data_IF_431250404096
#
_entry.id   IF_431250404096
#
_cell.length_a   1.000
_cell.length_b   1.000
_cell.length_c   1.000
_cell.angle_alpha   90.00
_cell.angle_beta   90.00
_cell.angle_gamma   90.00
#
_symmetry.space_group_name_H-M   'P 1'
#
loop_
_entity.id
_entity.type
_entity.pdbx_description
1 polymer ?
#
# COMPACT_ATOMS: atom_id res chain seq x y z
N UNK A 1 37.30 49.98 -65.08
CA UNK A 1 36.04 50.23 -64.21
C UNK A 1 34.96 49.63 -63.88
N UNK A 2 35.36 48.15 -64.80
CA UNK A 2 33.99 47.06 -64.58
C UNK A 2 34.65 45.76 -63.61
N UNK A 3 35.67 45.66 -63.21
CA UNK A 3 36.06 44.25 -62.47
C UNK A 3 35.37 44.18 -60.56
N UNK A 4 34.89 45.71 -60.40
CA UNK A 4 34.57 45.48 -58.73
C UNK A 4 33.36 45.63 -58.97
N UNK A 5 32.50 45.98 -59.71
CA UNK A 5 31.40 45.57 -59.62
C UNK A 5 30.68 44.41 -59.66
N UNK A 6 30.95 43.24 -60.02
CA UNK A 6 31.25 42.15 -60.18
C UNK A 6 31.48 41.42 -58.89
N UNK A 7 32.38 41.40 -58.35
CA UNK A 7 32.69 40.92 -56.77
C UNK A 7 31.94 41.61 -55.84
N UNK A 8 31.50 42.50 -56.01
CA UNK A 8 30.26 43.23 -55.12
C UNK A 8 29.29 42.15 -54.76
N UNK A 9 28.96 41.91 -56.52
CA UNK A 9 27.40 41.67 -56.06
C UNK A 9 27.98 39.75 -56.13
N UNK A 10 28.79 39.17 -56.61
CA UNK A 10 28.91 37.44 -55.83
C UNK A 10 29.46 37.63 -54.42
N UNK A 11 29.58 38.30 -53.71
CA UNK A 11 29.70 38.40 -52.05
C UNK A 11 28.76 38.81 -51.29
N UNK A 12 27.57 40.05 -52.03
CA UNK A 12 25.93 40.02 -51.51
C UNK A 12 25.34 38.74 -51.50
N UNK A 13 25.71 38.06 -53.20
CA UNK A 13 24.52 36.76 -52.89
C UNK A 13 25.28 35.92 -52.55
N UNK A 14 26.26 35.60 -51.66
CA UNK A 14 27.14 34.37 -51.09
C UNK A 14 26.39 34.94 -49.49
N UNK A 15 26.94 36.32 -48.73
CA UNK A 15 25.83 36.50 -48.02
C UNK A 15 24.33 37.01 -47.72
N UNK A 16 23.78 36.53 -48.98
CA UNK A 16 22.67 36.53 -48.59
C UNK A 16 22.10 34.67 -48.82
N UNK A 17 22.83 34.25 -49.49
CA UNK A 17 22.59 32.75 -49.59
C UNK A 17 23.46 32.26 -47.91
N UNK A 18 24.23 32.85 -47.27
CA UNK A 18 24.37 32.63 -45.83
C UNK A 18 23.23 32.82 -44.64
N UNK A 19 22.70 33.96 -44.87
CA UNK A 19 21.82 34.48 -43.92
C UNK A 19 20.49 33.29 -44.39
N UNK A 20 20.32 33.20 -45.75
CA UNK A 20 18.66 31.95 -45.80
C UNK A 20 18.97 30.80 -44.87
N UNK A 21 20.61 30.62 -44.92
CA UNK A 21 21.01 29.49 -44.10
C UNK A 21 20.96 29.01 -42.57
N UNK A 22 21.42 30.42 -42.30
CA UNK A 22 21.17 30.93 -40.86
C UNK A 22 19.81 30.85 -39.82
N UNK A 23 18.90 31.30 -41.34
CA UNK A 23 17.47 31.99 -41.35
C UNK A 23 16.01 30.34 -41.21
N UNK A 24 17.20 28.87 -41.41
CA UNK A 24 16.10 28.17 -41.93
C UNK A 24 15.94 27.71 -40.52
N UNK A 25 15.26 27.58 -39.78
CA UNK A 25 14.80 27.43 -38.43
C UNK A 25 15.37 25.54 -38.63
N UNK A 26 16.40 25.59 -37.64
CA UNK A 26 16.33 24.40 -37.02
C UNK A 26 15.47 23.98 -36.37
N UNK A 27 13.72 23.10 -37.00
CA UNK A 27 13.17 22.45 -36.36
C UNK A 27 13.97 21.11 -36.22
N UNK A 28 13.72 21.17 -34.65
CA UNK A 28 13.55 20.19 -33.68
C UNK A 28 13.13 19.36 -34.17
N UNK A 29 13.52 18.16 -34.73
CA UNK A 29 12.79 17.02 -35.26
C UNK A 29 12.24 16.86 -33.14
N UNK A 30 11.39 16.51 -32.77
CA UNK A 30 11.35 15.73 -31.71
C UNK A 30 11.45 14.42 -32.05
N UNK A 31 12.29 14.09 -31.44
CA UNK A 31 12.63 12.68 -31.49
C UNK A 31 11.45 11.53 -31.18
N UNK A 32 11.05 10.75 -32.05
CA UNK A 32 9.85 9.45 -31.68
C UNK A 32 10.09 9.52 -30.26
N UNK A 33 9.44 9.11 -29.56
CA UNK A 33 9.37 8.25 -28.13
C UNK A 33 10.56 7.17 -28.30
N UNK A 34 11.00 6.78 -27.88
CA UNK A 34 11.85 5.33 -28.08
C UNK A 34 10.83 4.38 -27.87
N UNK A 35 10.45 3.22 -28.44
CA UNK A 35 9.59 2.48 -28.26
C UNK A 35 10.05 1.31 -26.78
N UNK A 36 9.38 0.78 -25.63
CA UNK A 36 9.41 0.44 -24.65
C UNK A 36 9.48 -1.19 -25.14
N UNK A 37 10.58 -1.66 -24.89
CA UNK A 37 11.05 -3.04 -25.17
C UNK A 37 11.17 -4.47 -23.64
N UNK A 38 11.03 -3.19 -22.20
CA UNK A 38 10.98 -4.12 -21.62
C UNK A 38 10.70 -2.72 -20.01
N UNK A 39 10.33 -3.91 -18.99
CA UNK A 39 9.63 -2.46 -18.10
C UNK A 39 10.22 -3.37 -16.93
N UNK A 40 10.78 -2.64 -16.28
CA UNK A 40 11.24 -3.83 -14.94
C UNK A 40 11.11 -2.25 -13.24
N UNK A 41 10.64 -3.21 -12.91
CA UNK A 41 9.72 -2.78 -11.44
C UNK A 41 10.34 -3.45 -10.25
N UNK A 42 11.21 -2.58 -9.38
CA UNK A 42 11.61 -2.75 -8.37
C UNK A 42 11.15 -2.70 -6.89
N UNK A 43 10.73 -3.45 -5.93
CA UNK A 43 10.38 -2.84 -4.92
C UNK A 43 11.25 -3.66 -3.72
N UNK A 44 11.69 -2.60 -2.99
CA UNK A 44 12.68 -2.74 -1.59
C UNK A 44 11.56 -2.74 -0.19
N UNK A 45 11.36 -3.86 0.09
CA UNK A 45 10.95 -3.55 1.11
C UNK A 45 11.89 -2.95 2.75
N UNK A 46 11.08 -2.44 2.81
CA UNK A 46 11.39 -1.57 4.29
C UNK A 46 12.32 -0.43 3.62
N UNK A 47 12.16 0.34 2.70
CA UNK A 47 13.07 1.53 1.68
C UNK A 47 11.85 2.60 2.46
N UNK A 48 12.48 3.95 2.97
CA UNK A 48 11.22 4.81 3.58
C UNK A 48 12.06 5.76 2.56
N UNK A 49 10.87 6.93 3.03
CA UNK A 49 10.98 8.25 2.28
C UNK A 49 12.49 9.05 2.92
N UNK A 50 12.78 8.72 4.37
CA UNK A 50 13.63 8.99 4.87
C UNK A 50 14.55 8.57 5.06
N UNK A 51 14.93 7.28 4.79
CA UNK A 51 15.37 6.40 3.88
C UNK A 51 16.54 6.97 2.74
N UNK A 52 15.42 7.25 1.89
CA UNK A 52 15.81 7.70 0.30
C UNK A 52 16.30 9.30 0.37
N UNK A 53 15.30 10.21 1.48
CA UNK A 53 16.08 11.87 1.57
C UNK A 53 17.22 11.83 2.40
N UNK A 54 17.64 11.00 3.60
CA UNK A 54 18.87 10.98 4.18
C UNK A 54 20.34 10.60 2.94
N UNK A 55 19.97 9.80 1.98
CA UNK A 55 21.49 9.16 1.43
C UNK A 55 21.35 10.45 0.23
N UNK A 56 22.22 11.20 0.09
CA UNK A 56 22.82 11.92 -1.10
C UNK A 56 23.30 11.36 -2.31
N UNK A 57 24.13 10.55 -2.40
CA UNK A 57 24.55 9.92 -3.34
C UNK A 57 24.16 8.94 -3.87
N UNK A 58 22.60 8.54 -3.82
CA UNK A 58 21.94 7.67 -4.19
C UNK A 58 22.19 7.69 -6.04
N UNK A 59 22.23 6.20 -6.55
CA UNK A 59 21.72 5.67 -8.02
C UNK A 59 20.55 6.17 -8.05
N UNK A 60 19.87 5.86 -7.57
CA UNK A 60 17.88 5.87 -7.23
C UNK A 60 17.90 7.28 -7.28
N UNK A 61 18.41 8.25 -6.91
CA UNK A 61 18.75 9.49 -7.10
C UNK A 61 19.18 10.57 -8.24
N UNK A 62 19.84 9.54 -8.91
CA UNK A 62 20.22 9.76 -10.18
C UNK A 62 19.31 9.04 -11.36
N UNK A 63 18.63 8.12 -11.06
CA UNK A 63 17.15 8.08 -12.02
C UNK A 63 16.50 8.51 -12.09
N UNK A 64 15.99 9.59 -10.28
CA UNK A 64 15.49 10.48 -10.37
C UNK A 64 16.07 12.17 -11.40
N UNK A 65 16.65 11.88 -11.43
CA UNK A 65 17.22 12.99 -12.39
C UNK A 65 16.79 12.80 -14.38
N UNK A 66 17.07 11.60 -14.42
CA UNK A 66 16.70 10.81 -15.51
C UNK A 66 15.22 11.07 -16.11
N UNK A 67 14.40 10.92 -15.12
CA UNK A 67 13.14 10.82 -15.14
C UNK A 67 12.13 11.45 -14.05
N UNK A 68 11.11 10.85 -13.58
CA UNK A 68 9.73 11.30 -12.69
C UNK A 68 10.06 10.54 -11.42
N UNK A 69 10.07 11.52 -10.32
CA UNK A 69 10.02 10.92 -9.08
C UNK A 69 9.00 11.36 -8.00
N UNK A 70 8.26 10.69 -6.94
CA UNK A 70 7.54 10.94 -6.37
C UNK A 70 8.06 11.08 -4.72
N UNK A 71 8.89 11.87 -4.22
CA UNK A 71 10.01 11.53 -3.21
C UNK A 71 9.15 10.96 -1.70
N UNK A 72 7.45 11.71 -1.78
CA UNK A 72 6.18 11.53 -0.96
C UNK A 72 5.50 10.61 -1.12
N UNK A 73 5.08 9.50 -1.79
CA UNK A 73 4.72 8.56 -2.09
C UNK A 73 3.98 7.70 -1.03
N UNK A 74 2.37 8.19 -0.70
CA UNK A 74 1.80 7.15 0.22
C UNK A 74 1.77 5.60 -0.26
N UNK A 75 2.43 5.25 0.63
CA UNK A 75 2.18 3.94 0.91
C UNK A 75 0.92 2.75 1.64
N UNK A 76 0.60 1.68 1.39
CA UNK A 76 -0.14 0.98 2.58
C UNK A 76 0.56 0.65 3.19
N UNK A 77 0.26 0.75 4.47
CA UNK A 77 0.16 0.49 5.82
C UNK A 77 -0.58 -1.64 5.61
N UNK A 78 -0.06 -2.33 5.08
CA UNK A 78 -0.28 -3.91 4.74
C UNK A 78 0.45 -4.23 6.12
N UNK A 79 -0.76 -5.38 6.37
CA UNK A 79 -0.19 -6.13 7.77
C UNK A 79 1.25 -7.50 7.25
N UNK A 80 0.73 -7.37 5.69
CA UNK A 80 1.63 -8.46 4.81
C UNK A 80 2.16 -8.41 3.84
N UNK A 81 3.54 -9.04 3.71
CA UNK A 81 4.45 -8.68 2.68
C UNK A 81 3.47 -8.60 1.18
N UNK A 82 2.51 -10.01 1.24
CA UNK A 82 1.75 -10.57 0.20
C UNK A 82 0.85 -9.36 -0.23
N UNK A 83 -0.06 -8.28 0.82
CA UNK A 83 -0.45 -7.37 0.49
C UNK A 83 -0.21 -6.43 0.56
N UNK A 84 0.96 -5.72 0.85
CA UNK A 84 1.66 -4.83 0.10
C UNK A 84 1.99 -5.22 -1.53
N UNK A 85 2.50 -6.10 -1.83
CA UNK A 85 3.42 -6.09 -2.74
C UNK A 85 2.14 -6.96 -4.23
N UNK A 86 0.68 -6.99 -3.98
CA UNK A 86 -0.29 -7.12 -4.74
C UNK A 86 -0.96 -6.01 -4.66
N UNK A 87 -0.68 -5.56 -3.54
CA UNK A 87 -1.33 -3.77 -3.99
C UNK A 87 -0.66 -3.18 -5.20
N UNK A 88 1.07 -3.39 -4.58
CA UNK A 88 1.75 -2.66 -6.16
C UNK A 88 1.21 -3.12 -7.43
N UNK A 89 1.52 -4.39 -7.83
CA UNK A 89 1.13 -5.29 -8.98
C UNK A 89 -0.12 -4.86 -9.27
N UNK A 90 -1.16 -4.55 -8.62
CA UNK A 90 -2.69 -4.67 -9.14
C UNK A 90 -3.30 -3.53 -9.52
N UNK A 91 -2.79 -2.41 -8.81
CA UNK A 91 -3.15 -0.97 -7.93
C UNK A 91 -4.37 -0.94 -7.89
N UNK A 92 -4.79 -2.40 -7.05
CA UNK A 92 -5.88 -2.08 -6.08
C UNK A 92 -5.33 -2.63 -4.11
N UNK A 93 -6.71 -1.71 -3.74
CA UNK A 93 -6.22 -2.56 -2.07
C UNK A 93 -6.68 -3.86 -1.69
N UNK A 94 -5.97 -4.33 -0.79
CA UNK A 94 -6.51 -6.05 -0.31
C UNK A 94 -7.91 -6.49 -0.20
N UNK A 95 -8.97 -5.45 0.21
CA UNK A 95 -9.86 -5.75 -0.06
C UNK A 95 -10.48 -5.66 -1.18
N UNK A 96 -9.90 -5.99 -2.64
CA UNK A 96 -10.07 -6.10 -3.85
C UNK A 96 -9.33 -7.37 -4.33
N UNK A 97 -8.39 -7.05 -4.16
CA UNK A 97 -6.90 -8.29 -4.37
C UNK A 97 -7.18 -9.72 -3.65
N UNK A 98 -7.48 -9.58 -2.56
CA UNK A 98 -7.79 -10.33 -1.55
C UNK A 98 -6.78 -11.58 -1.17
N UNK A 99 -5.10 -10.80 -1.38
CA UNK A 99 -4.02 -11.79 -1.14
C UNK A 99 -2.99 -11.31 0.28
N UNK A 100 -3.45 -12.18 1.08
CA UNK A 100 -3.02 -11.60 2.24
C UNK A 100 -2.07 -12.78 2.88
N UNK A 101 -1.94 -13.92 1.99
CA UNK A 101 -0.87 -15.12 2.26
C UNK A 101 -0.31 -15.60 1.07
N UNK A 102 0.48 -16.09 1.29
CA UNK A 102 0.96 -17.34 0.05
C UNK A 102 0.61 -18.05 -0.31
N UNK A 103 -0.80 -18.40 0.29
CA UNK A 103 -1.48 -19.60 -0.05
C UNK A 103 -2.55 -18.90 -0.68
N UNK A 104 -2.68 -17.74 -0.57
CA UNK A 104 -4.12 -17.02 -1.52
C UNK A 104 -4.16 -17.15 -2.91
N UNK A 105 -5.03 -16.82 -3.79
CA UNK A 105 -5.13 -16.64 -4.94
C UNK A 105 -5.66 -15.10 -5.07
N UNK A 106 -4.77 -14.38 -5.87
CA UNK A 106 -5.31 -13.12 -6.44
C UNK A 106 -6.26 -13.53 -6.84
N UNK A 107 -6.97 -12.19 -6.56
CA UNK A 107 -8.25 -12.50 -6.70
C UNK A 107 -8.51 -11.04 -8.14
N UNK A 108 -7.89 -10.06 -8.07
CA UNK A 108 -7.90 -8.90 -8.81
C UNK A 108 -6.60 -9.07 -10.14
N UNK A 109 -6.81 -8.32 -11.07
CA UNK A 109 -5.93 -8.37 -11.96
C UNK A 109 -4.81 -7.65 -12.14
N UNK A 110 -3.75 -8.59 -12.03
CA UNK A 110 -2.69 -8.11 -11.81
C UNK A 110 -1.76 -7.38 -13.29
N UNK A 111 -0.58 -6.60 -13.37
CA UNK A 111 0.16 -6.33 -13.92
C UNK A 111 0.80 -7.43 -15.51
N UNK A 112 0.88 -9.08 -14.24
CA UNK A 112 1.26 -10.49 -14.86
C UNK A 112 0.04 -10.23 -15.85
N UNK A 113 -0.74 -10.46 -15.42
CA UNK A 113 -1.86 -10.68 -16.44
C UNK A 113 -2.30 -10.27 -17.47
N UNK A 114 -2.18 -8.74 -17.36
CA UNK A 114 -2.16 -7.63 -18.28
C UNK A 114 -1.01 -8.38 -19.51
N UNK A 115 0.08 -8.37 -19.10
CA UNK A 115 1.34 -8.95 -20.03
C UNK A 115 1.43 -10.22 -20.30
N UNK A 116 0.52 -11.30 -19.77
CA UNK A 116 0.73 -12.42 -20.34
C UNK A 116 -0.57 -12.75 -21.18
N UNK A 117 -2.02 -11.79 -20.93
CA UNK A 117 -2.74 -12.01 -22.07
C UNK A 117 -2.44 -11.06 -23.36
N UNK A 118 -1.66 -10.59 -23.23
CA UNK A 118 -0.93 -9.56 -24.62
C UNK A 118 0.29 -10.50 -24.80
N UNK A 119 0.86 -12.01 -24.71
CA UNK A 119 1.59 -12.33 -24.83
C UNK A 119 3.02 -11.73 -24.96
N UNK A 120 3.26 -10.84 -23.88
CA UNK A 120 4.24 -10.70 -23.62
C UNK A 120 4.81 -11.12 -22.43
N UNK A 121 6.38 -11.69 -22.59
CA UNK A 121 7.29 -12.33 -21.29
C UNK A 121 7.10 -11.78 -20.21
N UNK A 122 6.87 -12.02 -19.06
CA UNK A 122 6.47 -12.00 -17.61
C UNK A 122 8.25 -12.91 -16.87
N UNK A 123 8.48 -12.10 -15.59
CA UNK A 123 9.97 -12.78 -14.84
C UNK A 123 9.27 -11.99 -13.28
N UNK A 124 8.92 -12.50 -12.56
CA UNK A 124 8.91 -12.20 -10.82
C UNK A 124 10.70 -13.10 -10.57
N UNK A 125 10.90 -12.55 -9.64
CA UNK A 125 12.21 -12.81 -9.10
C UNK A 125 11.63 -12.21 -7.79
N UNK A 126 11.69 -13.26 -6.85
CA UNK A 126 11.06 -13.25 -5.28
C UNK A 126 11.93 -13.62 -4.18
N UNK A 127 12.71 -12.39 -4.10
CA UNK A 127 13.53 -12.48 -2.81
C UNK A 127 13.07 -12.46 -1.56
N UNK A 128 11.65 -13.47 -1.20
CA UNK A 128 10.51 -13.29 -0.09
C UNK A 128 10.55 -14.53 0.45
N UNK A 129 11.98 -15.42 -0.10
CA UNK A 129 11.10 -17.17 0.10
C UNK A 129 10.21 -17.79 -0.20
N UNK A 130 9.15 -16.84 -1.22
CA UNK A 130 7.91 -17.65 -1.94
C UNK A 130 6.78 -17.30 -1.63
N UNK A 131 6.80 -15.77 -1.09
CA UNK A 131 5.58 -15.02 -0.85
C UNK A 131 5.02 -14.54 -1.91
N UNK A 132 4.82 -14.23 -2.53
CA UNK A 132 4.59 -14.09 -4.47
C UNK A 132 4.31 -15.36 -5.03
N UNK A 133 4.33 -16.55 -4.46
CA UNK A 133 4.18 -17.55 -5.41
C UNK A 133 2.47 -17.39 -5.90
N UNK A 134 1.51 -16.72 -5.35
CA UNK A 134 0.37 -15.94 -6.16
C UNK A 134 0.63 -15.28 -7.48
N UNK A 135 1.51 -14.50 -7.48
CA UNK A 135 2.13 -14.50 -9.15
C UNK A 135 2.72 -14.79 -10.34
N UNK A 136 2.88 -16.69 -9.53
CA UNK A 136 4.00 -17.48 -11.04
C UNK A 136 2.68 -17.73 -11.63
N UNK A 137 3.26 -17.72 -13.01
CA UNK A 137 2.80 -18.00 -14.28
C UNK A 137 3.14 -19.33 -14.77
N UNK A 138 4.51 -19.91 -14.51
CA UNK A 138 5.28 -21.17 -14.93
C UNK A 138 6.61 -21.06 -13.95
N UNK A 139 7.19 -21.90 -14.07
CA UNK A 139 8.31 -22.60 -13.33
C UNK A 139 9.43 -20.90 -14.21
N UNK A 140 9.34 -20.90 -15.44
CA UNK A 140 10.49 -20.26 -16.00
C UNK A 140 10.35 -18.73 -15.82
N UNK A 141 9.47 -18.66 -15.43
CA UNK A 141 8.63 -17.07 -15.08
C UNK A 141 8.48 -16.60 -13.63
N UNK A 142 9.11 -17.95 -12.63
CA UNK A 142 9.12 -17.26 -11.39
C UNK A 142 10.19 -17.97 -10.44
N UNK A 143 11.16 -16.95 -10.15
CA UNK A 143 12.39 -17.42 -9.66
C UNK A 143 12.21 -17.10 -8.47
N UNK A 144 12.12 -18.06 -7.37
CA UNK A 144 11.82 -18.45 -6.04
C UNK A 144 13.59 -18.30 -5.69
N UNK A 145 13.69 -17.13 -4.66
CA UNK A 145 14.75 -17.12 -4.25
C UNK A 145 14.86 -17.38 -2.29
N UNK A 146 15.41 -18.09 -1.56
CA UNK A 146 15.52 -17.66 -0.05
C UNK A 146 15.61 -16.66 0.73
N UNK A 147 14.36 -16.89 1.87
CA UNK A 147 14.40 -15.52 1.97
C UNK A 147 15.67 -14.63 2.75
N UNK A 148 16.38 -15.65 3.38
CA UNK A 148 17.58 -15.57 4.00
C UNK A 148 18.89 -15.18 3.54
N UNK A 149 18.76 -14.79 1.64
CA UNK A 149 19.65 -14.61 1.09
C UNK A 149 19.84 -13.00 0.73
N UNK A 150 20.70 -12.44 0.23
CA UNK A 150 21.05 -11.39 0.60
C UNK A 150 20.28 -10.99 -0.85
N UNK A 151 20.16 -9.26 -0.71
CA UNK A 151 19.84 -8.63 -2.04
C UNK A 151 20.45 -8.63 -3.41
N UNK A 152 21.77 -8.60 -2.90
CA UNK A 152 22.87 -9.11 -3.94
C UNK A 152 22.75 -9.97 -4.63
N UNK A 153 22.70 -11.17 -3.68
CA UNK A 153 22.39 -12.13 -4.59
C UNK A 153 20.93 -12.84 -5.44
N UNK A 154 19.87 -11.82 -4.28
CA UNK A 154 18.71 -11.97 -5.55
C UNK A 154 18.43 -11.07 -6.74
N UNK A 155 19.47 -9.86 -6.86
CA UNK A 155 19.79 -9.04 -8.17
C UNK A 155 20.89 -10.13 -8.98
N UNK A 156 21.74 -10.91 -8.00
CA UNK A 156 22.55 -11.63 -9.11
C UNK A 156 21.68 -12.21 -9.79
N UNK A 157 20.73 -13.10 -9.32
CA UNK A 157 19.86 -13.84 -10.45
C UNK A 157 18.88 -13.24 -11.21
N UNK A 158 18.63 -11.94 -10.91
CA UNK A 158 17.81 -11.43 -11.13
C UNK A 158 18.45 -11.14 -13.03
N UNK A 159 19.51 -10.37 -12.59
CA UNK A 159 20.11 -9.99 -14.01
C UNK A 159 20.77 -10.73 -14.63
N UNK A 160 20.62 -12.54 -14.15
CA UNK A 160 21.72 -13.34 -15.01
C UNK A 160 19.89 -14.12 -16.09
N UNK A 161 18.58 -14.17 -15.02
CA UNK A 161 17.49 -14.46 -15.72
C UNK A 161 17.03 -13.45 -16.50
N UNK A 162 17.05 -12.10 -16.53
CA UNK A 162 17.28 -11.41 -17.56
C UNK A 162 17.97 -10.88 -18.37
N UNK A 163 18.75 -11.09 -18.72
CA UNK A 163 19.52 -11.93 -19.86
C UNK A 163 19.49 -13.12 -20.61
N UNK A 164 18.95 -14.01 -20.40
CA UNK A 164 18.81 -15.37 -20.77
C UNK A 164 17.10 -15.24 -21.18
N UNK A 165 16.24 -15.01 -20.49
CA UNK A 165 14.96 -14.69 -21.19
C UNK A 165 14.31 -13.30 -21.80
N UNK A 166 15.26 -12.43 -21.71
CA UNK A 166 14.65 -10.91 -21.97
C UNK A 166 13.29 -10.58 -21.92
N UNK A 167 12.58 -10.69 -20.69
CA UNK A 167 11.36 -10.78 -20.37
C UNK A 167 11.13 -9.13 -20.86
N UNK A 168 9.68 -9.27 -21.13
CA UNK A 168 9.12 -7.80 -21.35
C UNK A 168 8.73 -6.83 -20.16
N UNK A 169 8.19 -7.82 -18.97
CA UNK A 169 8.21 -7.26 -17.87
C UNK A 169 9.08 -8.07 -16.50
N UNK A 170 9.33 -7.39 -16.12
CA UNK A 170 10.46 -8.19 -14.81
C UNK A 170 10.09 -6.95 -13.02
N UNK A 171 9.47 -7.96 -12.49
CA UNK A 171 9.33 -7.61 -11.09
C UNK A 171 10.57 -8.39 -10.28
N UNK A 172 10.89 -7.38 -9.20
CA UNK A 172 12.22 -7.97 -8.51
C UNK A 172 11.51 -7.59 -6.92
N UNK A 173 11.82 -8.30 -6.12
CA UNK A 173 11.46 -8.11 -4.36
C UNK A 173 12.46 -8.09 -3.61
N UNK A 174 13.07 -7.17 -2.95
CA UNK A 174 14.18 -6.93 -2.53
C UNK A 174 14.17 -7.02 -0.94
N UNK A 175 14.51 -7.29 0.49
CA UNK A 175 14.08 -7.62 1.71
C UNK A 175 15.08 -7.47 2.67
N UNK A 176 16.46 -6.85 2.26
CA UNK A 176 17.33 -6.86 3.71
C UNK A 176 17.08 -5.59 4.23
N UNK A 177 16.38 -4.21 3.84
CA UNK A 177 16.33 -2.97 4.15
C UNK A 177 15.26 -3.37 5.18
N UNK A 178 14.20 -4.41 4.95
CA UNK A 178 12.99 -4.88 5.89
C UNK A 178 13.99 -5.22 7.22
N UNK A 179 14.70 -6.46 6.78
CA UNK A 179 15.19 -7.02 7.94
C UNK A 179 16.25 -6.22 8.34
N UNK A 180 17.17 -5.08 8.26
CA UNK A 180 18.07 -4.59 8.84
C UNK A 180 17.16 -3.86 10.10
N UNK A 181 15.85 -3.07 9.63
CA UNK A 181 15.06 -2.77 10.45
C UNK A 181 14.78 -3.45 11.96
N UNK A 182 14.37 -4.51 12.00
CA UNK A 182 14.20 -5.13 13.25
C UNK A 182 15.61 -5.29 13.91
N UNK A 183 16.71 -4.74 13.07
CA UNK A 183 17.59 -4.54 14.38
C UNK A 183 17.63 -3.31 14.87
N UNK A 184 17.59 -3.30 16.13
CA UNK A 184 18.18 -1.96 16.89
C UNK A 184 18.98 -1.11 16.59
N UNK A 185 19.82 -1.36 15.89
CA UNK A 185 20.95 -0.62 15.49
C UNK A 185 20.49 0.22 14.59
N UNK A 186 20.64 1.68 14.49
CA UNK A 186 19.92 2.54 13.30
C UNK A 186 20.98 2.22 12.64
N UNK A 187 22.42 1.96 12.82
CA UNK A 187 23.29 2.10 11.58
C UNK A 187 23.27 0.92 10.24
N UNK A 188 23.14 0.09 10.71
CA UNK A 188 22.47 -1.38 9.76
C UNK A 188 21.16 -1.29 9.06
N UNK A 189 19.91 -0.41 9.32
CA UNK A 189 19.50 0.17 8.20
C UNK A 189 19.66 0.98 7.19
N UNK A 190 20.82 1.79 7.58
CA UNK A 190 21.50 3.29 6.32
C UNK A 190 22.38 2.33 5.78
N UNK A 191 23.00 1.56 6.49
CA UNK A 191 23.61 0.80 5.72
C UNK A 191 22.98 -0.26 4.34
N UNK A 192 22.50 -0.98 4.61
CA UNK A 192 21.39 -1.70 4.06
C UNK A 192 20.84 -0.81 2.96
N UNK A 193 20.32 0.28 2.98
CA UNK A 193 19.88 1.15 1.81
C UNK A 193 20.93 1.52 1.27
N UNK A 194 22.58 1.45 1.77
CA UNK A 194 22.79 2.10 0.07
C UNK A 194 23.24 1.19 -0.38
N UNK A 195 23.41 -0.65 0.61
CA UNK A 195 24.18 -1.34 -0.55
C UNK A 195 22.83 -1.82 -1.49
N UNK A 196 21.31 -1.93 -1.29
CA UNK A 196 20.20 -1.57 -1.88
C UNK A 196 20.47 -0.91 -3.20
N UNK A 197 20.95 0.34 -2.90
CA UNK A 197 20.93 1.41 -3.59
C UNK A 197 22.24 0.96 -4.71
N UNK A 198 23.08 0.51 -3.89
CA UNK A 198 24.03 0.26 -5.01
C UNK A 198 23.75 -1.35 -6.28
N UNK A 199 23.24 -2.00 -5.84
CA UNK A 199 22.35 -3.05 -6.46
C UNK A 199 21.45 -2.42 -7.27
N UNK A 200 20.68 -1.19 -7.37
CA UNK A 200 20.09 -0.69 -8.28
C UNK A 200 21.04 0.05 -9.07
N UNK A 201 22.18 0.75 -8.92
CA UNK A 201 23.55 0.62 -9.75
C UNK A 201 23.78 -0.41 -10.86
N UNK A 202 24.39 -1.05 -10.47
CA UNK A 202 24.77 -2.50 -10.90
C UNK A 202 23.69 -3.02 -11.98
N UNK A 203 22.27 -2.92 -11.53
CA UNK A 203 21.38 -3.26 -12.46
C UNK A 203 21.21 -1.99 -14.20
N UNK A 204 21.11 -0.67 -13.54
CA UNK A 204 21.72 0.35 -14.84
C UNK A 204 22.48 0.24 -15.56
N UNK A 205 23.79 -0.20 -14.72
CA UNK A 205 24.84 -0.38 -15.40
C UNK A 205 24.71 -1.43 -16.22
N UNK A 206 24.21 -2.31 -16.21
CA UNK A 206 24.35 -3.57 -17.18
C UNK A 206 23.07 -3.57 -18.29
N UNK A 207 21.84 -2.55 -17.97
CA UNK A 207 20.70 -1.87 -19.21
C UNK A 207 21.88 -0.76 -19.59
N UNK A 208 22.66 -0.37 -19.40
CA UNK A 208 23.15 0.67 -20.22
C UNK A 208 24.04 -0.05 -21.20
N UNK A 209 25.00 -1.15 -20.78
CA UNK A 209 26.00 -1.78 -21.73
C UNK A 209 25.68 -2.57 -22.55
N UNK A 210 24.28 -3.27 -22.11
CA UNK A 210 23.53 -3.92 -22.88
C UNK A 210 22.87 -2.97 -24.19
N UNK A 211 22.62 -2.13 -24.06
CA UNK A 211 22.29 -1.03 -24.93
C UNK A 211 20.79 -0.47 -25.31
N UNK A 212 19.93 -1.51 -23.99
CA UNK A 212 18.22 -1.03 -24.16
C UNK A 212 17.87 -0.54 -22.74
N UNK A 213 18.52 0.23 -21.86
CA UNK A 213 18.48 1.17 -20.94
C UNK A 213 17.44 2.01 -21.55
N UNK A 214 17.46 2.64 -22.50
CA UNK A 214 16.45 3.95 -23.24
C UNK A 214 15.55 3.27 -23.66
N UNK A 215 15.10 1.96 -23.97
CA UNK A 215 14.05 0.79 -24.37
C UNK A 215 13.65 0.53 -23.02
N UNK A 216 14.04 0.56 -21.62
CA UNK A 216 13.67 0.22 -20.55
C UNK A 216 12.60 1.17 -19.78
N UNK A 217 11.54 1.05 -19.34
CA UNK A 217 10.64 1.22 -18.25
C UNK A 217 11.69 1.23 -16.93
N UNK A 218 12.01 1.77 -16.37
CA UNK A 218 12.57 1.05 -14.86
C UNK A 218 11.66 2.37 -13.35
N UNK A 219 11.07 1.30 -12.43
CA UNK A 219 10.43 2.02 -11.61
C UNK A 219 11.38 1.19 -10.42
N UNK A 220 11.85 2.16 -9.23
CA UNK A 220 11.75 1.88 -8.00
C UNK A 220 11.47 2.49 -6.87
N UNK A 221 10.92 1.55 -6.20
CA UNK A 221 9.67 1.82 -5.31
C UNK A 221 10.08 1.09 -3.43
N UNK A 222 8.89 0.92 -3.08
CA UNK A 222 8.57 0.26 -2.04
C UNK A 222 7.07 -0.08 -1.66
N UNK A 223 6.83 -1.25 -1.68
CA UNK A 223 5.43 -1.63 -1.63
C UNK A 223 4.49 -1.07 -0.57
N UNK A 224 5.19 -1.01 0.88
CA UNK A 224 4.93 -1.21 1.94
C UNK A 224 5.30 -0.16 2.46
N UNK A 225 4.16 0.55 3.58
CA UNK A 225 5.35 1.34 4.44
C UNK A 225 5.97 0.83 5.44
N UNK A 226 6.97 1.81 5.69
CA UNK A 226 7.55 0.52 7.35
C UNK A 226 8.28 1.73 8.50
N UNK A 227 7.88 2.93 7.99
CA UNK A 227 7.74 4.39 9.33
C UNK A 227 6.67 5.04 9.28
N UNK A 228 6.51 5.54 10.37
CA UNK A 228 5.43 6.45 11.05
C UNK A 228 4.84 7.20 9.84
N UNK A 229 5.50 8.04 8.99
CA UNK A 229 5.08 8.42 7.94
C UNK A 229 4.23 7.88 6.92
N UNK A 230 4.02 7.24 6.52
CA UNK A 230 3.68 6.12 5.40
C UNK A 230 3.93 6.60 3.98
N UNK A 231 5.42 7.43 4.18
CA UNK A 231 6.05 7.71 2.47
C UNK A 231 7.15 6.82 2.47
N UNK A 232 7.23 6.52 0.92
CA UNK A 232 8.27 5.41 0.31
C UNK A 232 8.20 6.50 -1.10
N UNK A 233 9.90 6.17 -1.41
CA UNK A 233 10.16 7.02 -2.55
C UNK A 233 9.43 5.92 -3.70
N UNK A 234 9.31 6.88 -5.41
CA UNK A 234 8.57 6.07 -6.22
C UNK A 234 9.51 6.65 -6.89
N UNK A 235 10.43 6.04 -7.69
CA UNK A 235 11.77 7.24 -8.83
C UNK A 235 10.78 6.26 -10.06
N UNK A 236 11.10 6.62 -11.59
CA UNK A 236 10.11 6.28 -12.68
C UNK A 236 10.99 6.60 -13.66
N UNK A 237 11.73 5.65 -14.57
CA UNK A 237 12.45 6.68 -15.66
C UNK A 237 11.96 5.74 -16.82
N UNK A 238 11.23 6.29 -17.95
CA UNK A 238 10.95 5.92 -19.12
C UNK A 238 11.41 6.55 -20.06
N UNK A 239 10.90 6.55 -21.10
CA UNK A 239 11.18 7.69 -22.27
C UNK A 239 10.57 8.52 -22.65
N UNK A 240 9.22 8.54 -22.17
CA UNK A 240 8.09 8.95 -22.33
C UNK A 240 7.54 9.94 -21.05
N UNK A 241 8.44 9.78 -20.20
CA UNK A 241 8.11 10.81 -18.88
C UNK A 241 9.04 12.07 -19.03
N UNK A 242 8.66 13.18 -18.60
CA UNK A 242 9.49 14.71 -18.43
C UNK A 242 10.65 13.89 -17.40
N UNK A 243 11.91 14.35 -18.08
CA UNK A 243 13.19 14.20 -17.18
C UNK A 243 13.00 15.17 -15.85
N UNK A 244 14.00 14.75 -15.25
CA UNK A 244 13.81 16.06 -13.38
C UNK A 244 12.59 16.58 -13.02
N UNK A 245 11.71 15.83 -13.10
CA UNK A 245 10.27 16.13 -13.14
C UNK A 245 10.15 15.36 -11.31
N UNK A 246 9.53 16.19 -10.63
CA UNK A 246 9.19 15.58 -8.87
C UNK A 246 7.25 15.85 -9.00
N UNK A 247 6.81 14.61 -8.70
CA UNK A 247 5.20 14.99 -8.13
C UNK A 247 5.35 14.68 -6.85
N UNK A 248 3.85 15.01 -6.71
CA UNK A 248 3.24 14.58 -5.69
C UNK A 248 1.84 14.03 -5.68
N UNK A 249 1.18 14.09 -4.27
CA UNK A 249 -0.34 13.53 -4.75
C UNK A 249 -0.43 12.02 -4.94
N UNK A 250 0.82 11.54 -5.04
CA UNK A 250 0.69 10.09 -5.51
C UNK A 250 0.80 8.70 -4.43
N UNK A 251 0.30 7.90 -4.87
CA UNK A 251 0.17 6.74 -3.80
C UNK A 251 0.95 5.25 -4.51
N UNK A 252 1.38 4.07 -4.11
CA UNK A 252 1.87 3.00 -4.06
C UNK A 252 0.90 2.66 -5.12
N UNK A 253 -0.27 2.76 -5.21
CA UNK A 253 -1.19 2.11 -6.01
C UNK A 253 -1.48 1.88 -7.34
N UNK A 254 -1.14 3.61 -7.90
CA UNK A 254 -0.39 4.48 -8.82
C UNK A 254 0.01 4.17 -10.01
N UNK A 255 1.15 2.86 -9.35
CA UNK A 255 1.89 2.64 -10.33
C UNK A 255 1.83 1.62 -11.55
N UNK A 256 0.68 0.80 -11.05
CA UNK A 256 0.48 -0.28 -11.90
C UNK A 256 -0.09 0.58 -13.12
N UNK A 257 -1.53 1.22 -12.84
CA UNK A 257 -2.37 1.96 -13.94
C UNK A 257 -0.92 2.97 -14.73
N UNK A 258 0.17 3.75 -14.36
CA UNK A 258 0.90 4.31 -14.87
C UNK A 258 1.80 3.60 -15.51
N UNK A 259 2.10 2.34 -15.36
CA UNK A 259 3.21 1.26 -16.18
C UNK A 259 2.10 0.91 -17.33
N UNK A 260 1.26 0.58 -17.12
CA UNK A 260 -0.17 0.38 -17.80
C UNK A 260 -0.35 1.54 -19.61
N UNK A 261 -0.41 2.49 -18.73
CA UNK A 261 -0.77 3.98 -19.78
C UNK A 261 0.75 4.39 -20.14
N UNK A 262 1.80 3.60 -19.84
CA UNK A 262 3.69 4.32 -20.02
C UNK A 262 3.51 3.42 -21.45
N UNK A 263 2.66 2.30 -21.25
CA UNK A 263 3.02 0.73 -22.09
C UNK A 263 1.75 0.70 -23.33
N UNK A 264 1.12 1.49 -23.06
CA UNK A 264 -0.29 1.50 -24.29
C UNK A 264 -1.20 0.27 -23.78
N UNK A 265 -1.28 0.25 -22.96
CA UNK A 265 -1.98 -1.37 -22.45
C UNK A 265 -3.15 -0.98 -21.85
N UNK A 266 -5.00 -1.62 -21.71
CA UNK A 266 -5.52 -1.33 -20.42
C UNK A 266 -4.92 -1.61 -19.19
N UNK A 267 -5.03 -0.68 -18.51
CA UNK A 267 -5.37 -0.73 -17.19
C UNK A 267 -5.96 -1.91 -16.36
N UNK A 268 -5.37 -2.38 -14.38
CA UNK A 268 -6.17 -3.80 -14.42
C UNK A 268 -7.42 -3.04 -13.96
N UNK A 269 -8.90 -4.04 -14.48
CA UNK A 269 -10.12 -3.50 -14.00
C UNK A 269 -10.38 -3.79 -12.61
N UNK A 270 -9.92 -3.28 -11.49
CA UNK A 270 -10.06 -3.52 -10.58
C UNK A 270 -8.42 -2.52 -9.79
N UNK A 271 -8.11 -1.41 -10.58
CA UNK A 271 -7.03 -0.63 -10.21
C UNK A 271 -7.98 0.49 -9.50
N UNK A 272 -7.91 0.86 -8.06
CA UNK A 272 -8.21 2.40 -7.21
C UNK A 272 -6.93 2.70 -7.64
N UNK A 273 -5.64 3.02 -8.11
CA UNK A 273 -4.79 3.97 -8.37
C UNK A 273 -5.06 4.75 -10.03
N UNK A 274 -4.50 6.14 -9.66
CA UNK A 274 -4.52 6.72 -11.08
C UNK A 274 -3.67 6.75 -11.93
N UNK A 275 -3.61 7.36 -13.14
CA UNK A 275 -2.38 6.86 -13.70
C UNK A 275 -1.51 8.70 -13.70
N UNK A 276 -0.64 8.68 -13.20
CA UNK A 276 0.49 9.82 -12.82
C UNK A 276 0.44 10.75 -14.38
N UNK A 277 -0.77 11.26 -14.81
CA UNK A 277 -0.43 11.81 -16.49
C UNK A 277 0.62 13.24 -15.91
N UNK A 278 0.63 13.56 -14.90
CA UNK A 278 1.73 15.02 -14.78
C UNK A 278 2.85 14.45 -15.24
N UNK A 279 3.46 13.23 -15.11
CA UNK A 279 4.68 12.87 -15.43
C UNK A 279 5.15 12.89 -17.04
N UNK A 280 4.09 12.38 -17.70
CA UNK A 280 4.06 12.08 -19.37
C UNK A 280 4.54 13.75 -19.96
N UNK A 281 5.58 13.18 -20.80
CA UNK A 281 6.14 14.01 -21.58
C UNK A 281 5.12 14.64 -22.89
N UNK A 282 4.42 15.58 -22.91
CA UNK A 282 3.72 16.14 -24.08
C UNK A 282 4.20 16.37 -25.42
N UNK A 283 4.25 16.15 -26.62
CA UNK A 283 4.64 16.40 -28.22
C UNK A 283 4.17 18.05 -28.39
N UNK A 284 2.88 18.01 -28.29
CA UNK A 284 2.61 19.71 -28.42
C UNK A 284 1.49 20.02 -27.65
N UNK A 285 0.99 21.18 -27.51
CA UNK A 285 0.39 22.09 -26.55
C UNK A 285 -1.16 21.16 -26.68
N UNK A 286 -1.48 20.16 -27.78
CA UNK A 286 -2.95 19.85 -27.51
C UNK A 286 -2.73 18.97 -27.17
N UNK A 287 -1.60 17.89 -26.82
CA UNK A 287 -1.13 16.43 -26.38
C UNK A 287 -0.93 16.84 -24.81
N UNK A 288 -0.83 18.14 -24.46
CA UNK A 288 -0.64 18.62 -23.10
C UNK A 288 -2.32 18.83 -22.72
N UNK A 289 -3.34 19.24 -22.64
CA UNK A 289 -4.39 19.92 -22.98
C UNK A 289 -5.05 18.66 -22.61
N UNK A 290 -5.10 17.18 -23.40
CA UNK A 290 -5.48 16.30 -23.39
C UNK A 290 -4.59 15.69 -21.88
N UNK A 291 -4.02 15.24 -21.79
CA UNK A 291 -3.14 14.48 -20.63
C UNK A 291 -3.39 15.39 -19.08
N UNK A 292 -3.62 16.80 -19.08
CA UNK A 292 -4.38 17.38 -18.44
C UNK A 292 -5.90 17.38 -17.81
N UNK A 293 -6.82 16.69 -18.99
CA UNK A 293 -8.09 16.79 -19.02
C UNK A 293 -8.30 15.36 -18.37
N UNK A 294 -7.13 14.43 -18.73
CA UNK A 294 -7.39 12.82 -18.43
C UNK A 294 -7.11 12.89 -17.03
N UNK A 295 -5.96 13.63 -16.49
CA UNK A 295 -5.83 13.86 -14.94
C UNK A 295 -7.06 14.48 -14.47
N UNK A 296 -7.83 15.59 -14.81
CA UNK A 296 -9.03 16.22 -13.93
C UNK A 296 -9.97 15.44 -14.13
N UNK A 297 -10.12 14.60 -14.95
CA UNK A 297 -11.40 13.39 -15.29
C UNK A 297 -10.88 12.21 -14.07
N UNK A 298 -9.78 11.84 -13.84
CA UNK A 298 -9.18 10.59 -12.61
C UNK A 298 -9.41 11.12 -11.81
N UNK A 299 -9.14 12.38 -11.20
CA UNK A 299 -9.18 13.01 -9.79
C UNK A 299 -11.11 13.36 -9.76
N UNK A 300 -11.46 13.59 -10.75
CA UNK A 300 -13.12 14.06 -10.23
C UNK A 300 -13.83 12.45 -9.76
N UNK A 301 -13.64 11.56 -10.67
CA UNK A 301 -14.08 10.31 -10.37
C UNK A 301 -13.46 9.52 -9.25
N UNK A 302 -11.81 9.66 -8.96
CA UNK A 302 -11.92 9.16 -7.27
C UNK A 302 -12.23 9.96 -6.38
N UNK A 303 -12.66 11.19 -6.14
CA UNK A 303 -13.42 11.78 -5.66
C UNK A 303 -14.81 11.32 -5.39
N UNK A 304 -15.41 11.27 -6.42
CA UNK A 304 -16.55 11.03 -6.36
C UNK A 304 -16.53 9.50 -5.79
N UNK A 305 -16.06 8.14 -6.25
CA UNK A 305 -16.03 7.15 -5.55
C UNK A 305 -15.76 7.09 -3.75
N UNK A 306 -14.31 8.00 -3.18
CA UNK A 306 -14.13 8.29 -2.45
C UNK A 306 -14.80 8.76 -1.16
N UNK A 307 -16.04 10.02 -1.73
CA UNK A 307 -17.18 10.21 -1.61
C UNK A 307 -18.26 9.13 -1.33
N UNK A 308 -18.22 8.40 -2.29
CA UNK A 308 -18.85 7.05 -1.73
C UNK A 308 -19.03 6.32 -0.78
N UNK A 309 -17.29 5.80 -0.77
CA UNK A 309 -17.22 4.98 0.48
C UNK A 309 -16.90 5.70 1.77
N UNK A 310 -17.56 6.69 2.20
CA UNK A 310 -17.38 7.70 3.16
C UNK A 310 -18.67 7.76 4.01
N UNK A 311 -19.64 7.94 2.84
CA UNK A 311 -21.06 7.76 2.83
C UNK A 311 -21.84 6.28 3.25
N UNK A 312 -21.08 5.73 2.90
CA UNK A 312 -21.35 3.92 2.77
C UNK A 312 -20.95 3.95 4.80
N UNK A 313 -19.54 3.63 4.81
CA UNK A 313 -18.58 3.60 6.23
C UNK A 313 -19.37 4.80 6.86
N UNK A 314 -19.66 5.97 7.11
CA UNK A 314 -20.67 6.89 7.84
C UNK A 314 -22.55 5.82 7.91
N UNK A 315 -22.63 5.54 7.64
CA UNK A 315 -24.42 5.11 7.54
C UNK A 315 -23.88 3.33 8.41
N UNK A 316 -22.83 2.92 8.05
CA UNK A 316 -22.65 1.39 8.83
C UNK A 316 -22.14 2.08 10.36
N UNK A 317 -21.18 2.93 10.40
CA UNK A 317 -20.64 3.67 11.82
C UNK A 317 -22.19 4.22 12.77
N UNK A 318 -22.67 4.79 11.58
CA UNK A 318 -24.18 5.49 12.58
C UNK A 318 -25.15 4.23 12.39
N UNK A 319 -24.96 2.97 11.98
CA UNK A 319 -25.51 2.16 12.55
C UNK A 319 -25.30 1.37 13.65
N UNK A 320 -24.26 0.74 13.55
CA UNK A 320 -23.32 0.40 14.74
C UNK A 320 -23.40 1.09 16.29
N UNK A 321 -23.60 2.72 16.00
CA UNK A 321 -23.31 3.42 17.32
C UNK A 321 -25.05 3.60 17.75
N UNK A 322 -26.45 2.61 17.00
CA UNK A 322 -27.47 2.69 17.34
C UNK A 322 -27.76 1.41 18.07
N UNK A 323 -27.07 0.31 17.84
CA UNK A 323 -26.91 -1.05 18.31
C UNK A 323 -25.96 -1.15 19.31
N UNK A 324 -25.19 -0.38 19.90
CA UNK A 324 -24.44 -0.33 20.93
C UNK A 324 -25.45 0.20 21.76
N UNK A 325 -25.88 1.54 21.47
CA UNK A 325 -26.69 2.04 22.62
C UNK A 325 -28.22 1.37 22.72
N UNK A 326 -29.03 0.93 21.78
CA UNK A 326 -29.89 -0.58 22.16
C UNK A 326 -29.49 -1.65 23.14
N UNK A 327 -27.74 -2.09 23.08
CA UNK A 327 -27.63 -2.87 23.86
C UNK A 327 -27.54 -2.61 25.39
N UNK A 328 -26.57 -1.14 25.46
CA UNK A 328 -26.78 -0.42 26.61
C UNK A 328 -27.69 -0.32 27.44
N UNK A 329 -28.83 0.17 26.50
CA UNK A 329 -30.13 0.35 27.61
C UNK A 329 -31.02 -0.90 27.66
N UNK A 330 -30.84 -1.99 26.65
CA UNK A 330 -31.52 -3.24 27.19
C UNK A 330 -30.25 -3.93 28.73
N UNK A 331 -28.81 -3.34 28.45
CA UNK A 331 -28.44 -3.40 29.86
C UNK A 331 -29.14 -3.63 31.16
N UNK A 332 -28.70 -2.42 30.95
CA UNK A 332 -29.59 -0.85 31.87
C UNK A 332 -30.92 -1.64 32.80
N UNK A 333 -31.84 -2.12 31.74
CA UNK A 333 -32.80 -2.36 32.06
C UNK A 333 -32.67 -4.33 32.86
N UNK A 334 -32.12 -5.09 32.40
CA UNK A 334 -31.66 -6.31 32.71
C UNK A 334 -31.24 -5.62 34.38
N UNK A 335 -29.91 -5.33 34.31
CA UNK A 335 -29.52 -4.56 36.01
C UNK A 335 -30.93 -4.26 36.77
N UNK A 336 -31.91 -3.12 36.18
CA UNK A 336 -32.79 -2.46 36.87
C UNK A 336 -33.42 -3.87 37.33
N UNK A 337 -33.99 -4.30 36.32
CA UNK A 337 -34.89 -5.81 36.76
C UNK A 337 -34.53 -6.69 37.93
N UNK A 338 -33.25 -7.01 37.63
CA UNK A 338 -32.61 -8.13 39.16
C UNK A 338 -32.49 -7.13 40.01
N UNK A 339 -32.00 -5.84 39.98
CA UNK A 339 -32.14 -5.04 41.19
C UNK A 339 -34.05 -4.85 42.21
N UNK A 340 -34.76 -5.09 41.06
CA UNK A 340 -36.02 -4.91 41.72
C UNK A 340 -36.59 -6.35 42.02
N UNK A 341 -36.41 -7.28 41.59
CA UNK A 341 -35.83 -9.03 41.89
C UNK A 341 -35.54 -9.00 43.66
N UNK A 342 -33.84 -8.53 43.62
CA UNK A 342 -33.04 -9.18 44.85
C UNK A 342 -33.75 -8.01 46.13
N UNK A 343 -34.23 -6.53 45.91
CA UNK A 343 -35.17 -6.53 46.74
C UNK A 343 -36.58 -7.16 47.25
N UNK A 344 -36.94 -7.20 46.21
CA UNK A 344 -38.09 -8.24 46.64
C UNK A 344 -37.49 -10.01 46.99
N UNK A 345 -36.89 -9.99 47.06
CA UNK A 345 -36.21 -11.27 47.44
C UNK A 345 -35.49 -10.90 48.90
N UNK A 346 -35.29 -9.45 49.07
CA UNK A 346 -34.88 -9.11 50.47
C UNK A 346 -36.00 -8.98 51.62
N UNK A 347 -37.12 -8.35 51.04
CA UNK A 347 -38.23 -7.96 51.92
C UNK A 347 -39.13 -9.57 52.15
N UNK A 348 -39.25 -10.41 51.26
CA UNK A 348 -40.02 -11.79 51.51
C UNK A 348 -38.67 -12.29 52.70
N UNK A 349 -37.58 -12.36 52.38
CA UNK A 349 -36.45 -12.60 53.74
C UNK A 349 -36.80 -12.20 54.80
N UNK A 350 -36.75 -11.06 54.71
CA UNK A 350 -37.45 -10.22 55.86
C UNK A 350 -38.52 -10.22 56.47
N UNK A 351 -39.41 -10.47 56.08
CA UNK A 351 -41.11 -11.12 56.32
C UNK A 351 -40.91 -12.05 56.65
N UNK A 352 -40.37 -13.66 56.34
CA UNK A 352 -40.02 -14.76 56.95
C UNK A 352 -39.25 -14.89 58.13
N UNK A 353 -38.41 -13.55 58.44
CA UNK A 353 -37.70 -13.52 59.66
C UNK A 353 -38.49 -13.08 60.91
N UNK A 354 -39.44 -11.89 60.71
CA UNK A 354 -40.18 -11.56 61.42
C UNK A 354 -41.15 -12.40 62.08
N UNK A 355 -42.00 -13.30 60.70
CA UNK A 355 -43.04 -14.37 61.35
C UNK A 355 -42.59 -15.18 61.90
N UNK A 356 -40.96 -16.23 61.79
CA UNK A 356 -40.77 -17.24 62.27
C UNK A 356 -40.12 -16.38 63.44
N UNK A 357 -39.73 -15.43 63.92
CA UNK A 357 -39.58 -15.13 65.29
C UNK A 357 -40.44 -14.50 66.15
N UNK A 358 -41.68 -14.36 65.29
CA UNK A 358 -42.94 -14.03 66.49
C UNK A 358 -43.26 -15.51 66.56
N UNK A 359 -42.83 -16.20 66.02
CA UNK A 359 -43.46 -17.75 66.10
C UNK A 359 -42.92 -18.38 67.11
N UNK A 360 -41.35 -18.67 67.44
CA UNK A 360 -40.70 -18.79 68.38
C UNK A 360 -40.72 -18.47 69.98
N UNK A 361 -41.51 -16.71 69.76
CA UNK A 361 -41.57 -16.13 70.64
C UNK A 361 -43.11 -16.34 71.26
N UNK A 362 -43.68 -16.93 70.54
CA UNK A 362 -45.26 -17.49 70.99
C UNK A 362 -45.09 -19.42 70.95
N UNK A 363 -44.54 -19.71 70.42
CA UNK A 363 -43.98 -20.58 71.47
C UNK A 363 -43.39 -20.78 72.80
N UNK A 364 -42.26 -19.90 72.89
CA UNK A 364 -41.60 -19.57 73.78
C UNK A 364 -42.62 -19.24 75.25
N UNK A 365 -43.74 -18.40 75.07
CA UNK A 365 -44.68 -17.95 76.03
C UNK A 365 -45.30 -18.94 76.34
N UNK A 366 -46.15 -20.02 75.41
CA UNK A 366 -46.69 -21.16 75.93
C UNK A 366 -45.97 -22.01 76.53
N UNK A 367 -44.66 -22.48 75.90
CA UNK A 367 -43.80 -23.15 77.07
C UNK A 367 -44.00 -22.76 78.50
N UNK A 368 -43.17 -21.67 78.48
CA UNK A 368 -43.36 -20.92 79.85
C UNK A 368 -44.72 -21.47 80.67
N UNK A 369 -45.99 -20.68 80.21
CA UNK A 369 -47.22 -21.06 80.31
C UNK A 369 -46.95 -22.50 81.10
N UNK A 370 -46.29 -23.52 79.82
CA UNK A 370 -47.21 -24.96 80.35
C UNK A 370 -46.08 -24.87 81.45
N UNK A 371 -44.62 -24.65 81.86
CA UNK A 371 -43.98 -24.44 82.71
C UNK A 371 -44.80 -24.36 84.31
N UNK A 372 -45.30 -23.05 84.35
CA UNK A 372 -46.18 -22.28 85.25
C UNK A 372 -46.99 -23.48 85.39
N UNK A 373 -47.77 -23.79 84.86
CA UNK A 373 -48.71 -24.63 85.32
C UNK A 373 -48.37 -25.94 85.60
N UNK A 374 -47.40 -26.35 84.91
CA UNK A 374 -46.83 -28.00 85.36
C UNK A 374 -45.98 -27.56 86.93
N UNK A 375 -45.19 -26.97 87.25
CA UNK A 375 -44.86 -26.13 89.13
C UNK A 375 -45.83 -25.91 89.89
N UNK A 376 -47.35 -25.00 89.42
CA UNK A 376 -48.16 -25.04 90.11
C UNK A 376 -48.92 -26.57 90.43
N UNK A 377 -49.16 -27.56 89.51
CA UNK A 377 -49.56 -29.08 89.55
C UNK A 377 -48.69 -29.51 90.68
N UNK A 378 -47.40 -29.59 90.05
CA UNK A 378 -46.14 -30.29 91.26
C UNK A 378 -46.39 -29.45 92.74
N UNK A 379 -46.92 -28.65 92.90
CA UNK A 379 -46.89 -28.18 94.30
C UNK A 379 -48.44 -28.67 94.56
N UNK A 380 -49.34 -28.97 93.86
CA UNK A 380 -50.47 -29.53 94.78
C UNK A 380 -50.68 -31.12 94.85
N UNK A 381 -50.22 -31.60 94.05
CA UNK A 381 -49.84 -33.07 94.00
C UNK A 381 -48.50 -34.14 94.63
N UNK A 382 -47.85 -32.72 95.39
CA UNK A 382 -46.59 -33.30 96.75
C UNK A 382 -47.91 -33.75 97.81
N UNK A 383 -48.97 -33.47 97.91
CA UNK A 383 -49.93 -34.40 99.41
C UNK A 383 -50.03 -35.81 99.58
N UNK A 384 -49.69 -36.78 98.38
CA UNK A 384 -49.55 -38.27 98.59
C UNK A 384 -48.32 -38.66 98.82
N UNK A 385 -48.18 -38.88 99.63
CA UNK A 385 -46.83 -40.11 100.23
C UNK A 385 -46.85 -39.79 101.61
#
# INVERSE_FOLDING_TARGET
MGSGLARKKVIRLLLASFLLVVLWPLRAVAEEPKPIKHVVLISIDGLSYEGYANYSKSNIKYLAIEGVSAPKCLALRADTVEAGEATLLTGSLPTEHQYYTSHDRVEAESLLDIFAKEKRGVLVVDGSGGKLKGFARGEKEYLKVAADVTDAEVMNRAMSAFKKYKPFFTYIYLNDCKEARLNPARKAYWDAIKLSDNEVGRLVAMLKETGIYDHTVLVVTAARASTASDLVPVVIKAPQLKPYTAVEGVTVFDIAPTICSLVGVSEPYSANGLTIWDAFQARDQKEEINLMERHIRGLEQERLQSWLRYYQLDRERLRLLRQIQEIKDERERIFGYAGEREHTIGSLRESLFRTRAGALILTGILLLGYYVEYRLLKKRFTLFH
#
